data_IF_476043485620
#
_entry.id   IF_476043485620
#
_cell.length_a   1.000
_cell.length_b   1.000
_cell.length_c   1.000
_cell.angle_alpha   90.00
_cell.angle_beta   90.00
_cell.angle_gamma   90.00
#
_symmetry.space_group_name_H-M   'P 1'
#
loop_
_entity.id
_entity.type
_entity.pdbx_description
1 polymer ?
#
# COMPACT_ATOMS: atom_id res chain seq x y z
N UNK A 1 -9.01 -17.08 -10.93
CA UNK A 1 -8.56 -18.20 -11.43
C UNK A 1 -9.14 -18.94 -12.41
N UNK A 2 -8.50 -19.54 -12.97
CA UNK A 2 -8.87 -19.73 -14.32
C UNK A 2 -8.95 -21.85 -13.83
N UNK A 3 -10.53 -22.48 -13.65
CA UNK A 3 -10.59 -23.36 -12.97
C UNK A 3 -11.32 -24.62 -14.20
N UNK A 4 -10.10 -24.15 -15.68
CA UNK A 4 -9.98 -24.53 -16.72
C UNK A 4 -8.87 -24.17 -17.42
N UNK A 5 -7.91 -25.39 -16.61
CA UNK A 5 -6.97 -26.51 -17.23
C UNK A 5 -6.54 -27.26 -16.88
N UNK A 6 -5.38 -28.51 -17.69
CA UNK A 6 -5.48 -29.85 -17.20
C UNK A 6 -3.80 -29.33 -16.33
N UNK A 7 -4.18 -30.09 -15.24
CA UNK A 7 -3.06 -30.25 -14.25
C UNK A 7 -1.80 -30.88 -14.41
N UNK A 8 -1.31 -30.23 -14.76
CA UNK A 8 0.27 -30.70 -15.28
C UNK A 8 1.37 -30.98 -13.98
N UNK A 9 1.34 -32.10 -13.98
CA UNK A 9 2.42 -32.85 -13.09
C UNK A 9 2.37 -32.69 -11.74
N UNK A 10 3.21 -32.82 -11.24
CA UNK A 10 3.39 -33.27 -9.48
C UNK A 10 4.55 -32.46 -8.92
N UNK A 11 5.20 -32.19 -8.25
CA UNK A 11 6.28 -31.88 -7.68
C UNK A 11 6.67 -31.22 -6.65
N UNK A 12 7.88 -31.15 -5.95
CA UNK A 12 8.20 -30.21 -4.51
C UNK A 12 8.13 -28.71 -4.72
N UNK A 13 7.34 -28.23 -4.43
CA UNK A 13 7.01 -26.33 -3.83
C UNK A 13 8.23 -26.10 -3.32
N UNK A 14 9.20 -25.35 -3.72
CA UNK A 14 10.16 -24.31 -3.40
C UNK A 14 9.34 -23.64 -2.50
N UNK A 15 9.68 -23.39 -0.63
CA UNK A 15 9.32 -22.49 0.29
C UNK A 15 10.69 -21.28 0.36
N UNK A 16 10.05 -20.33 0.67
CA UNK A 16 10.91 -18.96 1.38
C UNK A 16 11.25 -19.20 2.57
N UNK A 17 11.87 -20.87 3.09
CA UNK A 17 12.28 -20.97 4.25
C UNK A 17 14.12 -21.48 4.00
N UNK A 18 14.99 -20.99 4.95
CA UNK A 18 16.48 -21.66 5.13
C UNK A 18 16.44 -21.88 6.41
N UNK A 19 17.42 -23.49 6.39
CA UNK A 19 17.54 -23.57 7.96
C UNK A 19 16.50 -24.05 8.72
N UNK A 20 15.40 -23.95 8.41
CA UNK A 20 14.08 -24.15 9.07
C UNK A 20 13.61 -23.13 9.87
N UNK A 21 13.69 -21.47 8.90
CA UNK A 21 13.69 -20.62 9.50
C UNK A 21 13.13 -20.11 8.13
N UNK A 22 11.73 -19.33 8.75
CA UNK A 22 11.10 -18.38 7.48
C UNK A 22 11.62 -17.51 7.03
N UNK A 23 12.12 -17.08 5.89
CA UNK A 23 12.89 -16.23 5.10
C UNK A 23 11.43 -14.63 4.75
N UNK A 24 11.70 -13.38 5.49
CA UNK A 24 10.63 -12.60 5.27
C UNK A 24 11.23 -11.29 4.51
N UNK A 25 10.03 -10.66 3.90
CA UNK A 25 10.66 -9.11 3.80
C UNK A 25 11.27 -8.31 4.38
N UNK A 26 11.06 -8.24 5.93
CA UNK A 26 11.50 -8.08 7.10
C UNK A 26 13.38 -8.25 7.22
N UNK A 27 13.84 -9.31 6.78
CA UNK A 27 15.19 -9.96 6.91
C UNK A 27 15.92 -8.89 5.92
N UNK A 28 15.52 -8.08 4.97
CA UNK A 28 16.25 -7.18 3.89
C UNK A 28 16.79 -5.68 5.15
N UNK A 29 15.78 -5.38 6.10
CA UNK A 29 16.05 -4.45 7.30
C UNK A 29 16.56 -5.27 8.24
N UNK A 30 16.09 -6.10 9.22
CA UNK A 30 16.55 -6.61 10.00
C UNK A 30 18.38 -6.25 10.67
N UNK A 31 18.71 -6.61 9.45
CA UNK A 31 20.53 -6.33 9.72
C UNK A 31 20.91 -5.43 8.85
N UNK A 32 20.11 -4.33 8.58
CA UNK A 32 20.74 -2.98 7.97
C UNK A 32 21.11 -2.11 9.08
N UNK A 33 22.56 -1.99 9.20
CA UNK A 33 23.29 -1.59 10.05
C UNK A 33 23.68 0.12 10.09
N UNK A 34 22.98 0.40 8.81
CA UNK A 34 23.48 1.93 8.28
C UNK A 34 22.23 2.82 9.15
N UNK A 35 23.20 3.76 9.27
CA UNK A 35 22.33 4.73 10.26
C UNK A 35 21.43 5.85 9.14
N UNK A 36 20.90 5.46 7.60
CA UNK A 36 20.41 6.16 6.90
C UNK A 36 18.77 5.76 6.72
N UNK A 37 18.48 4.58 7.35
CA UNK A 37 17.05 4.24 7.20
C UNK A 37 16.32 4.41 9.28
N UNK A 38 15.42 4.90 9.07
CA UNK A 38 14.00 5.00 10.18
C UNK A 38 12.83 3.87 10.08
N UNK A 39 12.37 3.01 10.97
CA UNK A 39 11.52 2.06 10.78
C UNK A 39 10.98 2.76 11.86
N UNK A 40 9.59 3.10 11.75
CA UNK A 40 8.72 3.49 12.68
C UNK A 40 7.62 2.10 12.85
N UNK A 41 7.64 1.16 13.45
CA UNK A 41 6.31 0.09 13.74
C UNK A 41 5.03 1.36 14.08
N UNK A 42 3.94 0.14 14.41
CA UNK A 42 3.15 0.70 15.13
C UNK A 42 2.69 2.49 14.75
N UNK A 43 2.57 2.47 13.33
CA UNK A 43 1.99 4.06 12.79
C UNK A 43 1.49 3.54 11.68
N UNK A 44 0.10 4.19 11.60
CA UNK A 44 -0.47 3.97 10.76
C UNK A 44 -0.86 5.25 9.78
N UNK A 45 -0.80 5.31 8.52
CA UNK A 45 -0.93 6.07 7.83
C UNK A 45 -2.40 6.19 7.05
N UNK A 46 -2.99 7.69 7.04
CA UNK A 46 -3.82 7.86 7.01
C UNK A 46 -4.42 8.46 5.27
N UNK A 47 -3.20 9.13 5.19
CA UNK A 47 -3.53 10.16 4.02
C UNK A 47 -1.57 10.90 3.65
N UNK A 48 -2.07 11.09 2.33
CA UNK A 48 -0.67 11.23 1.72
C UNK A 48 -0.56 13.32 1.58
N UNK A 49 -0.14 14.16 1.90
CA UNK A 49 -0.05 15.28 1.68
C UNK A 49 0.43 15.78 0.44
N UNK A 50 -0.83 16.57 -0.45
CA UNK A 50 -0.33 16.84 -1.99
C UNK A 50 -0.76 18.64 -1.54
N UNK A 51 0.14 18.72 -2.22
CA UNK A 51 0.48 21.00 -2.35
C UNK A 51 0.67 21.08 -3.96
N UNK A 52 0.31 22.08 -4.17
CA UNK A 52 0.01 22.18 -5.93
C UNK A 52 1.24 22.58 -5.93
N UNK A 53 1.96 21.96 -7.73
CA UNK A 53 2.96 22.15 -7.82
C UNK A 53 3.32 23.19 -9.29
N UNK A 54 1.99 22.94 -10.10
CA UNK A 54 2.03 23.37 -11.40
C UNK A 54 -0.07 23.81 -11.02
N UNK A 55 -0.27 24.26 -12.13
CA UNK A 55 -1.65 24.44 -12.42
C UNK A 55 -2.89 23.42 -11.93
N UNK A 56 -2.37 22.16 -13.09
CA UNK A 56 -2.84 20.41 -13.11
C UNK A 56 -1.88 19.83 -12.74
N UNK A 57 -0.85 20.30 -11.62
CA UNK A 57 -0.33 18.59 -10.67
C UNK A 57 -0.14 19.08 -9.58
N UNK A 58 -0.19 18.12 -8.64
CA UNK A 58 0.36 17.88 -7.35
C UNK A 58 1.50 17.25 -6.88
N UNK A 59 1.86 17.42 -6.00
CA UNK A 59 3.53 16.86 -5.53
C UNK A 59 3.26 16.33 -3.91
N UNK A 60 3.08 15.03 -3.86
CA UNK A 60 3.59 14.13 -2.68
C UNK A 60 4.30 14.84 -1.76
N UNK A 61 4.28 15.42 -0.45
CA UNK A 61 5.16 16.06 0.68
C UNK A 61 5.16 15.54 1.38
N UNK A 62 4.75 15.24 2.14
CA UNK A 62 4.38 14.23 3.16
C UNK A 62 3.24 13.43 3.38
N UNK A 63 3.00 12.50 4.31
CA UNK A 63 1.85 11.70 4.85
C UNK A 63 1.50 12.11 6.37
N UNK A 64 -0.02 12.19 6.54
CA UNK A 64 -0.28 12.26 7.88
C UNK A 64 -0.65 11.15 8.38
N UNK A 65 -0.02 10.88 9.76
CA UNK A 65 -0.01 9.48 10.24
C UNK A 65 -0.49 9.40 11.66
N UNK A 66 -0.55 8.58 12.20
CA UNK A 66 -1.15 8.29 13.59
C UNK A 66 -0.36 7.08 14.69
N UNK A 67 0.25 7.32 15.37
CA UNK A 67 0.59 6.53 16.45
C UNK A 67 0.02 5.35 17.44
N UNK A 68 -1.59 5.97 17.83
CA UNK A 68 -2.58 5.42 18.34
C UNK A 68 -3.93 6.01 18.08
N UNK A 69 -4.75 5.38 18.00
CA UNK A 69 -6.53 5.72 16.87
C UNK A 69 -6.62 6.48 17.86
N UNK A 70 -6.09 7.30 19.12
CA UNK A 70 -6.92 8.55 19.97
C UNK A 70 -5.51 9.43 19.95
N UNK A 71 -4.90 9.34 19.10
CA UNK A 71 -3.73 10.27 19.37
C UNK A 71 -3.55 11.28 17.93
N UNK A 72 -2.93 12.09 18.17
CA UNK A 72 -2.74 13.74 17.67
C UNK A 72 -2.25 12.95 15.76
N UNK A 73 -2.55 13.85 15.05
CA UNK A 73 -1.66 12.98 14.07
C UNK A 73 -0.41 13.63 14.14
N UNK A 74 0.58 13.27 13.40
CA UNK A 74 1.96 13.19 13.00
C UNK A 74 2.15 13.60 11.88
N UNK A 75 2.86 14.64 11.27
CA UNK A 75 3.48 14.78 9.88
C UNK A 75 4.51 14.54 9.53
N UNK A 76 4.52 13.47 8.44
CA UNK A 76 6.09 13.19 8.23
C UNK A 76 6.14 13.61 6.93
N UNK A 77 7.75 14.20 6.66
CA UNK A 77 7.28 15.40 5.47
C UNK A 77 8.60 14.12 4.62
N UNK A 78 8.40 14.44 3.17
CA UNK A 78 9.56 13.41 2.50
C UNK A 78 10.31 14.56 1.57
N UNK A 79 11.02 14.41 1.48
CA UNK A 79 12.64 15.76 0.73
C UNK A 79 12.57 15.43 -0.80
N UNK A 80 11.95 14.08 -1.47
CA UNK A 80 12.10 13.80 -2.85
C UNK A 80 11.16 13.18 -2.98
N UNK A 81 10.04 11.49 -2.37
CA UNK A 81 9.54 10.99 -3.04
C UNK A 81 8.63 10.07 -1.72
N UNK A 82 7.27 9.84 -2.09
CA UNK A 82 6.60 8.62 -1.55
C UNK A 82 6.02 7.86 -1.86
N UNK A 83 6.89 6.29 -1.57
CA UNK A 83 6.63 5.35 -2.46
C UNK A 83 5.80 4.13 -1.37
N UNK A 84 4.38 4.19 -1.75
CA UNK A 84 3.07 3.44 -1.43
C UNK A 84 3.37 2.15 -1.82
N UNK A 85 3.65 1.29 -0.22
CA UNK A 85 3.78 -0.52 -0.43
C UNK A 85 3.06 -0.62 0.89
N UNK A 86 1.99 -0.01 0.92
CA UNK A 86 0.69 -0.86 1.74
C UNK A 86 0.06 -2.19 1.16
N UNK A 87 0.38 -2.34 -0.02
CA UNK A 87 -0.42 -4.07 -0.86
C UNK A 87 -1.27 -3.50 -1.56
N UNK A 88 -2.60 -4.57 -1.83
CA UNK A 88 -3.44 -4.21 -3.03
C UNK A 88 -4.34 -3.36 -2.36
N UNK A 89 -4.71 -4.05 -0.97
CA UNK A 89 -6.21 -3.74 -0.42
C UNK A 89 -5.87 -2.08 -0.24
N UNK A 90 -4.62 -2.03 0.54
CA UNK A 90 -4.63 -0.57 0.97
C UNK A 90 -4.08 0.40 0.75
N UNK A 91 -3.26 0.36 -0.42
CA UNK A 91 -2.89 1.53 -1.12
C UNK A 91 -3.97 2.09 -2.34
N UNK A 92 -4.97 1.78 -2.84
CA UNK A 92 -6.05 2.42 -3.10
C UNK A 92 -6.60 2.80 -2.26
N UNK A 93 -6.91 2.65 -1.20
CA UNK A 93 -7.68 3.23 -0.01
C UNK A 93 -6.48 4.37 0.08
N UNK A 94 -5.16 4.60 0.69
CA UNK A 94 -4.64 5.33 1.16
C UNK A 94 -4.44 6.41 0.10
N UNK A 95 -4.97 6.11 -0.90
CA UNK A 95 -4.77 7.14 -2.52
C UNK A 95 -5.99 7.70 -2.29
N UNK A 96 -7.12 7.05 -2.11
CA UNK A 96 -8.69 7.61 -2.57
C UNK A 96 -8.64 8.34 -1.23
N UNK A 97 -8.48 8.00 0.21
CA UNK A 97 -8.20 9.51 1.53
C UNK A 97 -7.48 10.23 1.13
N UNK A 98 -6.48 10.35 0.45
CA UNK A 98 -5.63 11.43 -0.41
C UNK A 98 -6.06 12.22 -1.31
N UNK A 99 -7.23 11.74 -1.52
CA UNK A 99 -7.75 12.76 -2.88
C UNK A 99 -7.59 11.68 -4.17
N UNK A 100 -6.79 10.79 -4.69
CA UNK A 100 -6.64 10.71 -5.66
C UNK A 100 -7.21 8.72 -6.04
N UNK A 101 -8.61 9.59 -7.03
CA UNK A 101 -9.67 8.46 -7.57
C UNK A 101 -10.01 8.82 -8.01
N UNK A 102 -11.25 8.06 -8.22
CA UNK A 102 -12.83 7.85 -9.40
C UNK A 102 -13.29 9.26 -8.00
N UNK A 103 -13.62 10.48 -9.55
CA UNK A 103 -13.76 11.69 -9.24
C UNK A 103 -15.10 11.71 -8.35
N UNK A 104 -16.14 11.12 -8.90
CA UNK A 104 -17.81 10.51 -8.55
C UNK A 104 -17.69 9.96 -7.31
N UNK A 105 -17.31 9.03 -7.15
CA UNK A 105 -17.16 7.68 -5.80
C UNK A 105 -16.30 8.89 -4.63
N UNK A 106 -14.90 9.76 -5.01
CA UNK A 106 -14.79 10.47 -3.79
C UNK A 106 -15.19 11.55 -3.30
N UNK A 107 -16.65 12.48 -4.21
CA UNK A 107 -17.25 13.34 -3.77
C UNK A 107 -18.45 12.48 -2.93
N UNK A 108 -18.76 11.40 -3.58
CA UNK A 108 -19.88 10.94 -2.26
C UNK A 108 -19.59 10.37 -1.36
N UNK A 109 -18.45 10.26 -0.90
CA UNK A 109 -17.55 10.05 0.20
C UNK A 109 -16.79 11.53 1.11
N UNK A 110 -17.84 12.76 0.41
CA UNK A 110 -17.04 13.84 0.82
C UNK A 110 -15.78 14.32 0.94
N UNK A 111 -15.01 13.33 0.30
CA UNK A 111 -13.52 13.46 -0.10
C UNK A 111 -13.34 14.56 -1.05
N UNK A 112 -12.44 15.52 -1.44
CA UNK A 112 -12.61 16.23 -2.04
C UNK A 112 -11.10 15.80 -3.71
N UNK A 113 -11.89 15.37 -4.74
CA UNK A 113 -11.20 15.06 -5.68
C UNK A 113 -9.90 16.08 -6.20
N UNK A 114 -8.35 15.83 -6.05
CA UNK A 114 -7.77 16.20 -5.89
C UNK A 114 -6.89 15.87 -7.95
N UNK A 115 -6.72 14.70 -7.57
CA UNK A 115 -6.34 14.09 -8.87
C UNK A 115 -7.49 12.42 -9.39
N UNK A 116 -8.58 12.89 -10.68
CA UNK A 116 -9.30 12.21 -11.13
C UNK A 116 -8.50 11.14 -11.58
N UNK A 117 -8.72 9.47 -11.36
CA UNK A 117 -7.94 8.49 -11.77
C UNK A 117 -9.58 7.31 -11.55
N UNK A 118 -9.94 7.01 -12.67
CA UNK A 118 -11.11 6.31 -12.61
C UNK A 118 -10.58 4.68 -11.98
N UNK A 119 -9.75 4.22 -12.09
CA UNK A 119 -9.25 2.98 -12.19
C UNK A 119 -8.48 3.23 -10.71
N UNK A 120 -8.32 3.61 -10.30
CA UNK A 120 -7.60 3.24 -8.52
C UNK A 120 -9.01 2.53 -8.21
N UNK A 121 -8.78 1.35 -7.21
CA UNK A 121 -9.39 0.37 -6.51
C UNK A 121 -10.20 -0.90 -7.60
N UNK A 122 -9.76 -0.49 -9.10
CA UNK A 122 -10.27 -1.33 -10.16
C UNK A 122 -9.46 -2.35 -10.18
N UNK A 123 -9.91 -3.52 -11.02
CA UNK A 123 -8.95 -4.44 -11.48
C UNK A 123 -8.46 -5.44 -10.05
N UNK A 124 -9.17 -5.67 -9.27
CA UNK A 124 -8.68 -6.60 -8.28
C UNK A 124 -9.10 -8.13 -8.60
N UNK A 125 -8.01 -8.81 -9.18
CA UNK A 125 -7.67 -10.00 -8.95
C UNK A 125 -7.48 -11.29 -7.97
N UNK A 126 -7.46 -11.91 -7.94
CA UNK A 126 -7.36 -12.91 -6.86
C UNK A 126 -7.94 -14.32 -7.43
N UNK A 127 -7.15 -15.51 -6.64
CA UNK A 127 -7.62 -16.95 -6.62
C UNK A 127 -8.16 -17.26 -5.65
N UNK A 128 -9.35 -17.90 -6.01
CA UNK A 128 -10.35 -18.10 -4.85
C UNK A 128 -10.02 -19.51 -4.71
N UNK A 129 -9.90 -19.71 -2.86
CA UNK A 129 -9.94 -21.10 -2.73
C UNK A 129 -10.75 -21.64 -2.38
N UNK A 130 -11.07 -23.05 -2.47
CA UNK A 130 -12.22 -23.83 -2.00
C UNK A 130 -11.71 -25.22 -1.50
N UNK A 131 -12.19 -25.64 -0.34
CA UNK A 131 -11.85 -26.78 0.18
C UNK A 131 -12.91 -27.79 0.40
N UNK A 132 -12.66 -28.76 -0.45
CA UNK A 132 -13.60 -29.69 -0.41
C UNK A 132 -13.19 -30.71 0.27
N UNK A 133 -14.06 -31.18 1.74
CA UNK A 133 -13.44 -32.00 2.56
C UNK A 133 -14.62 -33.32 2.20
#
# INVERSE_FOLDING_TARGET
MFVQGEYEGVGHATRTIHKGIRSTSADFIRHYEKTNLTVKASVYVDRIILEHHDVNSYKAVGVEAYADTNGQPIIIKARKEIIVSVGVYNSPLLLMHSGIGPAEHLIEMGIHCKVNLPDVEKNLQDHLIVWNF
#
